data_IF_737911778662
#
_entry.id   IF_737911778662
#
_cell.length_a   1.000
_cell.length_b   1.000
_cell.length_c   1.000
_cell.angle_alpha   90.00
_cell.angle_beta   90.00
_cell.angle_gamma   90.00
#
_symmetry.space_group_name_H-M   'P 1'
#
loop_
_entity.id
_entity.type
_entity.pdbx_description
1 polymer ?
#
# COMPACT_ATOMS: atom_id res chain seq x y z
N UNK A 1 -41.89 21.46 51.31
CA UNK A 1 -41.64 19.86 51.42
C UNK A 1 -41.39 19.99 49.58
N UNK A 2 -40.52 20.42 49.15
CA UNK A 2 -38.79 20.02 48.62
C UNK A 2 -38.60 18.60 48.68
N UNK A 3 -37.87 18.49 48.06
CA UNK A 3 -37.22 17.13 47.71
C UNK A 3 -36.62 16.72 45.90
N UNK A 4 -35.44 17.59 45.23
CA UNK A 4 -34.73 17.07 46.24
C UNK A 4 -33.54 16.81 44.69
N UNK A 5 -33.28 17.27 44.01
CA UNK A 5 -32.26 16.98 42.71
C UNK A 5 -31.02 17.05 43.11
N UNK A 6 -30.60 15.49 43.08
CA UNK A 6 -29.04 15.24 43.20
C UNK A 6 -28.15 15.48 42.03
N UNK A 7 -27.42 16.56 42.20
CA UNK A 7 -25.88 16.15 40.99
C UNK A 7 -25.14 14.88 41.67
N UNK A 8 -25.02 14.08 40.45
CA UNK A 8 -23.93 13.15 40.50
C UNK A 8 -22.63 14.14 39.81
N UNK A 9 -21.45 14.65 40.80
CA UNK A 9 -20.41 15.28 40.91
C UNK A 9 -19.23 14.10 40.16
N UNK A 10 -18.46 14.65 39.14
CA UNK A 10 -17.63 13.11 38.26
C UNK A 10 -16.25 12.95 39.11
N UNK A 11 -15.93 11.85 39.47
CA UNK A 11 -14.92 11.40 40.27
C UNK A 11 -14.00 11.98 38.65
N UNK A 12 -12.64 11.69 39.10
CA UNK A 12 -11.65 11.90 38.20
C UNK A 12 -10.96 10.95 38.00
N UNK A 13 -11.07 10.28 36.88
CA UNK A 13 -9.94 8.82 36.89
C UNK A 13 -9.01 9.85 36.19
N UNK A 14 -8.05 9.55 37.44
CA UNK A 14 -6.66 9.65 36.72
C UNK A 14 -6.15 8.70 35.99
N UNK A 15 -5.97 8.57 34.50
CA UNK A 15 -5.51 7.65 33.61
C UNK A 15 -3.69 8.18 34.11
N UNK A 16 -2.88 6.75 34.57
CA UNK A 16 -1.31 6.86 35.15
C UNK A 16 -0.70 6.44 33.53
N UNK A 17 -0.44 7.53 33.23
CA UNK A 17 0.75 8.25 32.09
C UNK A 17 1.90 6.63 31.86
N UNK A 18 1.97 6.04 32.79
CA UNK A 18 3.12 5.12 32.89
C UNK A 18 3.40 3.66 32.34
N UNK A 19 2.07 3.15 31.22
CA UNK A 19 2.26 2.03 30.72
C UNK A 19 2.62 2.03 29.18
N UNK A 20 3.40 2.90 28.31
CA UNK A 20 3.49 2.74 27.13
C UNK A 20 5.22 3.21 27.11
N UNK A 21 6.33 2.03 27.84
CA UNK A 21 7.78 1.66 27.45
C UNK A 21 7.57 1.91 25.80
N UNK A 22 7.26 3.04 25.00
CA UNK A 22 8.21 2.80 23.79
C UNK A 22 9.63 2.72 23.52
N UNK A 23 10.14 1.39 22.94
CA UNK A 23 10.99 0.81 22.46
C UNK A 23 11.93 2.40 21.97
N UNK A 24 13.00 2.03 22.29
CA UNK A 24 14.15 2.61 21.90
C UNK A 24 14.42 3.26 19.97
N UNK A 25 13.86 2.43 19.29
CA UNK A 25 14.10 1.95 17.97
C UNK A 25 12.69 3.11 17.51
N UNK A 26 11.88 3.03 17.73
CA UNK A 26 10.48 4.00 18.00
C UNK A 26 10.61 4.91 18.50
N UNK A 27 11.57 5.36 19.25
CA UNK A 27 11.76 6.83 19.55
C UNK A 27 12.77 7.64 18.58
N UNK A 28 13.76 6.41 18.22
CA UNK A 28 14.41 7.15 17.40
C UNK A 28 14.10 7.33 15.73
N UNK A 29 12.43 6.90 15.73
CA UNK A 29 11.79 6.78 14.37
C UNK A 29 10.80 8.25 14.40
N UNK A 30 11.10 8.99 15.35
CA UNK A 30 9.67 9.95 15.76
C UNK A 30 11.00 11.26 15.75
N UNK A 31 12.23 10.78 16.76
CA UNK A 31 13.02 12.16 16.20
C UNK A 31 13.53 12.27 14.90
N UNK A 32 13.94 11.12 14.00
CA UNK A 32 14.04 10.89 12.69
C UNK A 32 13.19 11.91 11.92
N UNK A 33 11.74 11.89 12.20
CA UNK A 33 10.16 12.70 11.72
C UNK A 33 10.07 13.77 12.44
N UNK A 34 10.68 14.26 13.38
CA UNK A 34 10.59 15.48 13.94
C UNK A 34 11.81 16.67 13.63
N UNK A 35 13.01 15.72 13.22
CA UNK A 35 13.79 16.42 12.44
C UNK A 35 13.31 17.24 10.94
N UNK A 36 13.35 18.48 11.59
CA UNK A 36 12.34 19.45 10.65
C UNK A 36 13.86 19.87 9.63
N UNK A 37 14.70 19.96 10.08
CA UNK A 37 15.61 20.16 8.85
C UNK A 37 15.21 19.47 7.82
N UNK A 38 14.07 19.25 7.18
CA UNK A 38 14.32 19.23 5.40
C UNK A 38 15.09 19.96 5.09
N UNK A 39 16.08 19.16 4.31
CA UNK A 39 17.44 20.36 3.43
C UNK A 39 16.07 20.75 2.79
N UNK A 40 16.15 21.86 2.37
CA UNK A 40 15.55 22.62 1.34
C UNK A 40 16.33 22.26 0.26
N UNK A 41 15.51 21.39 -0.89
CA UNK A 41 15.76 20.70 -1.95
C UNK A 41 16.37 21.75 -2.61
N UNK A 42 18.01 21.44 -2.97
CA UNK A 42 18.86 21.26 -4.06
C UNK A 42 17.64 22.66 -4.86
N UNK A 43 18.02 23.65 -5.23
CA UNK A 43 16.60 24.41 -6.79
C UNK A 43 16.78 23.66 -7.48
N UNK A 44 15.97 22.46 -7.35
CA UNK A 44 15.58 22.02 -8.67
C UNK A 44 15.04 22.88 -9.61
N UNK A 45 15.84 23.67 -10.27
CA UNK A 45 14.80 24.91 -10.96
C UNK A 45 13.93 24.78 -12.13
N UNK A 46 13.34 23.52 -12.11
CA UNK A 46 12.31 22.73 -12.98
C UNK A 46 11.41 21.55 -12.29
N UNK A 47 9.89 21.79 -12.49
CA UNK A 47 9.16 20.81 -11.39
C UNK A 47 9.43 19.25 -12.11
N UNK A 48 9.38 18.77 -11.08
CA UNK A 48 9.48 17.05 -11.43
C UNK A 48 8.69 16.73 -12.10
N UNK A 49 7.32 17.27 -12.18
CA UNK A 49 6.21 16.25 -13.16
C UNK A 49 6.30 16.69 -14.45
N UNK A 50 6.80 18.35 -14.56
CA UNK A 50 7.49 18.85 -15.85
C UNK A 50 8.61 18.17 -16.65
N UNK A 51 9.50 17.88 -15.83
CA UNK A 51 10.56 16.67 -16.26
C UNK A 51 10.29 15.74 -16.69
N UNK A 52 9.20 15.26 -16.09
CA UNK A 52 9.19 13.45 -16.60
C UNK A 52 7.80 13.56 -17.65
N UNK A 53 7.02 14.68 -17.99
CA UNK A 53 6.54 14.95 -19.27
C UNK A 53 7.17 15.33 -20.39
N UNK A 54 8.21 15.74 -20.08
CA UNK A 54 8.88 16.96 -21.36
C UNK A 54 10.26 16.36 -21.17
N UNK A 55 10.37 15.39 -21.16
CA UNK A 55 12.10 14.41 -21.42
C UNK A 55 12.03 12.85 -20.81
N UNK A 56 11.76 12.60 -21.58
CA UNK A 56 11.35 10.87 -21.86
C UNK A 56 12.74 9.79 -21.52
N UNK A 57 14.13 10.61 -22.05
CA UNK A 57 15.28 10.06 -21.45
C UNK A 57 15.74 10.67 -19.99
N UNK A 58 14.96 11.26 -19.37
CA UNK A 58 15.29 11.40 -17.99
C UNK A 58 14.84 10.52 -16.98
N UNK A 59 13.74 10.15 -17.53
CA UNK A 59 12.58 9.01 -16.12
C UNK A 59 13.41 8.25 -16.22
N UNK A 60 14.09 7.33 -17.15
CA UNK A 60 15.04 6.21 -17.51
C UNK A 60 16.43 6.13 -16.79
N UNK A 61 16.72 7.34 -16.43
CA UNK A 61 18.48 7.81 -16.20
C UNK A 61 18.25 7.90 -14.04
N UNK A 62 19.26 6.65 -13.25
CA UNK A 62 18.51 6.76 -12.19
C UNK A 62 19.12 8.43 -11.36
N UNK A 63 19.90 8.77 -12.07
CA UNK A 63 20.22 10.13 -11.06
C UNK A 63 19.34 10.90 -11.22
N UNK A 64 18.15 11.24 -11.80
CA UNK A 64 17.18 11.92 -11.96
C UNK A 64 16.76 11.66 -10.45
N UNK A 65 16.17 10.33 -10.46
CA UNK A 65 15.38 9.46 -9.12
C UNK A 65 16.31 10.15 -8.03
N UNK A 66 17.68 9.59 -7.95
CA UNK A 66 18.57 10.31 -6.78
C UNK A 66 18.62 11.71 -6.52
N UNK A 67 18.51 12.36 -7.30
CA UNK A 67 17.98 13.86 -7.10
C UNK A 67 17.01 14.33 -6.34
N UNK A 68 16.14 13.40 -6.86
CA UNK A 68 15.09 13.61 -5.61
C UNK A 68 14.83 12.99 -4.57
N UNK A 69 15.38 12.02 -4.00
CA UNK A 69 15.15 11.24 -2.66
C UNK A 69 16.86 10.40 -2.73
N UNK A 70 18.00 11.72 -2.25
CA UNK A 70 18.95 10.81 -2.23
C UNK A 70 20.27 10.22 -1.24
N UNK A 71 19.01 9.62 -0.58
CA UNK A 71 19.12 8.97 0.72
C UNK A 71 18.88 7.57 0.42
N UNK A 72 18.10 7.45 -1.18
CA UNK A 72 17.37 5.81 -1.48
C UNK A 72 18.27 5.51 -2.50
N UNK A 73 18.27 4.53 -2.92
CA UNK A 73 18.90 3.65 -4.21
C UNK A 73 18.12 3.57 -5.34
N UNK A 74 19.10 3.13 -6.65
CA UNK A 74 18.18 3.40 -7.90
C UNK A 74 19.45 2.73 -9.16
N UNK A 75 19.33 1.07 -8.80
CA UNK A 75 20.01 0.89 -9.33
C UNK A 75 21.71 0.24 -8.72
N UNK A 76 21.53 0.03 -7.93
CA UNK A 76 22.46 0.10 -6.68
C UNK A 76 23.07 -1.29 -6.51
N UNK A 77 23.81 -2.48 -7.15
CA UNK A 77 24.30 -3.37 -7.41
C UNK A 77 24.76 -4.00 -6.07
N UNK A 78 25.00 -3.19 -4.66
CA UNK A 78 24.62 -3.54 -3.11
C UNK A 78 23.42 -4.20 -2.95
N UNK A 79 22.21 -3.19 -3.16
CA UNK A 79 20.89 -3.78 -3.09
C UNK A 79 19.95 -4.65 -4.07
N UNK A 80 21.04 -5.06 -5.08
CA UNK A 80 20.66 -6.06 -5.85
C UNK A 80 21.45 -7.18 -4.84
N UNK A 81 22.30 -7.50 -4.41
CA UNK A 81 22.98 -8.09 -3.79
C UNK A 81 22.01 -8.67 -2.71
N UNK A 82 21.75 -7.27 -1.35
CA UNK A 82 20.61 -7.45 -0.36
C UNK A 82 19.05 -8.32 -1.02
N UNK A 83 19.03 -7.87 -2.14
CA UNK A 83 17.80 -8.60 -2.55
C UNK A 83 17.78 -10.14 -2.69
N UNK A 84 18.66 -10.58 -3.13
CA UNK A 84 19.34 -11.84 -3.38
C UNK A 84 19.92 -12.59 -2.37
N UNK A 85 20.12 -12.11 -1.37
CA UNK A 85 20.52 -12.84 0.48
C UNK A 85 20.32 -12.95 1.20
N UNK A 86 19.36 -11.54 1.35
CA UNK A 86 18.65 -11.41 2.70
C UNK A 86 16.79 -11.81 2.77
N UNK A 87 16.56 -12.39 1.40
CA UNK A 87 15.40 -12.88 2.15
C UNK A 87 15.14 -13.34 3.73
N UNK A 88 13.92 -13.26 3.98
CA UNK A 88 13.58 -13.90 5.55
C UNK A 88 14.04 -15.43 5.78
N UNK A 89 14.74 -15.50 6.25
CA UNK A 89 15.13 -17.12 6.40
C UNK A 89 14.18 -17.70 7.41
N UNK A 90 13.35 -18.24 7.06
CA UNK A 90 12.10 -18.56 7.60
C UNK A 90 12.32 -20.39 7.92
N UNK A 91 13.58 -20.96 6.92
CA UNK A 91 14.45 -21.93 6.91
C UNK A 91 14.76 -22.73 7.72
N UNK A 92 15.85 -21.63 8.25
CA UNK A 92 17.13 -22.39 9.03
C UNK A 92 16.28 -22.33 10.60
N UNK A 93 15.56 -21.86 10.78
CA UNK A 93 15.00 -21.56 12.39
C UNK A 93 13.22 -22.38 12.76
N UNK A 94 13.98 -23.48 13.27
CA UNK A 94 12.89 -24.59 13.80
C UNK A 94 11.37 -23.73 14.38
N UNK A 95 11.67 -22.81 14.72
CA UNK A 95 10.78 -21.96 15.62
C UNK A 95 9.70 -21.47 14.86
N UNK A 96 10.34 -21.00 13.18
CA UNK A 96 9.67 -20.14 12.42
C UNK A 96 8.79 -20.78 11.10
N UNK A 97 8.88 -22.35 11.14
CA UNK A 97 8.04 -23.16 10.59
C UNK A 97 6.57 -23.68 11.54
N UNK A 98 6.76 -24.19 12.80
CA UNK A 98 5.87 -24.03 13.69
C UNK A 98 5.21 -22.36 13.49
N UNK A 99 5.79 -21.29 13.70
CA UNK A 99 5.49 -20.20 13.71
C UNK A 99 4.38 -19.74 11.95
N UNK A 100 5.12 -20.27 11.31
CA UNK A 100 4.45 -20.44 9.98
C UNK A 100 3.17 -21.06 10.27
N UNK A 101 2.84 -22.25 10.26
CA UNK A 101 1.93 -22.97 10.11
C UNK A 101 0.89 -22.11 11.67
N UNK A 102 0.80 -21.61 12.66
CA UNK A 102 0.29 -20.66 13.33
C UNK A 102 -0.22 -19.66 12.37
N UNK A 103 0.33 -19.18 11.68
CA UNK A 103 0.02 -18.19 10.47
C UNK A 103 -0.89 -18.54 9.70
N UNK A 104 -0.69 -19.38 8.92
CA UNK A 104 -1.14 -20.06 8.06
C UNK A 104 -2.85 -20.27 8.38
N UNK A 105 -2.43 -21.13 9.44
CA UNK A 105 -3.88 -21.58 9.92
C UNK A 105 -5.07 -19.92 10.46
N UNK A 106 -4.40 -19.31 11.15
CA UNK A 106 -4.49 -18.04 11.67
C UNK A 106 -4.95 -17.07 10.25
N UNK A 107 -4.67 -17.16 9.33
CA UNK A 107 -5.05 -16.61 7.96
C UNK A 107 -6.23 -17.62 7.31
N UNK A 108 -6.68 -19.12 7.69
CA UNK A 108 -7.07 -19.83 7.60
C UNK A 108 -8.43 -19.05 7.75
N UNK A 109 -8.29 -19.32 9.26
CA UNK A 109 -9.32 -18.94 9.94
C UNK A 109 -10.24 -17.39 10.21
N UNK A 110 -9.02 -16.40 10.21
CA UNK A 110 -9.66 -15.69 10.38
C UNK A 110 -9.92 -14.47 8.87
N UNK A 111 -8.86 -14.82 8.22
CA UNK A 111 -9.02 -14.47 6.96
C UNK A 111 -7.43 -13.04 6.83
N UNK A 112 -7.24 -12.41 7.83
CA UNK A 112 -6.06 -11.79 8.53
C UNK A 112 -5.27 -12.36 9.53
N UNK A 113 -4.01 -11.80 9.32
CA UNK A 113 -2.86 -11.92 10.43
C UNK A 113 -1.86 -10.67 10.33
N UNK A 114 -1.17 -10.76 11.84
CA UNK A 114 -0.72 -9.31 12.16
C UNK A 114 0.68 -9.66 12.17
N UNK A 115 2.47 -8.87 11.89
CA UNK A 115 2.98 -9.36 12.48
C UNK A 115 3.67 -8.36 12.90
N UNK A 116 4.05 -8.00 14.03
CA UNK A 116 4.81 -7.04 14.83
C UNK A 116 6.32 -6.50 14.30
N UNK A 117 6.58 -5.28 13.72
CA UNK A 117 7.73 -4.63 12.96
C UNK A 117 9.41 -4.85 13.92
N UNK A 118 9.41 -5.17 15.34
CA UNK A 118 10.31 -5.33 15.86
C UNK A 118 10.65 -6.91 15.86
N UNK A 119 10.21 -7.61 14.71
CA UNK A 119 10.02 -8.77 14.87
C UNK A 119 10.65 -9.51 12.92
N UNK A 120 10.77 -8.15 12.58
CA UNK A 120 11.09 -8.25 11.59
C UNK A 120 12.56 -7.32 10.87
N UNK A 121 13.47 -8.53 10.28
CA UNK A 121 14.77 -7.44 9.93
C UNK A 121 15.00 -7.32 8.80
N UNK A 122 14.02 -5.81 8.72
CA UNK A 122 14.30 -5.28 6.82
C UNK A 122 15.94 -5.13 6.57
N UNK A 123 15.68 -5.28 5.73
CA UNK A 123 17.15 -4.86 4.72
C UNK A 123 17.77 -3.26 4.36
N UNK A 124 16.31 -2.95 4.48
CA UNK A 124 16.16 -1.34 4.09
C UNK A 124 15.54 -0.48 5.29
N UNK A 125 16.08 0.86 5.26
CA UNK A 125 15.74 1.92 6.05
C UNK A 125 14.16 2.14 5.76
N UNK A 126 13.06 1.69 6.08
CA UNK A 126 11.85 1.83 6.49
C UNK A 126 11.45 3.43 6.29
N UNK A 127 12.35 4.32 7.29
CA UNK A 127 12.14 5.77 7.98
C UNK A 127 12.56 6.24 6.41
N UNK A 128 13.38 6.05 5.62
CA UNK A 128 13.90 6.29 4.60
C UNK A 128 13.14 6.73 3.64
N UNK A 129 12.31 4.99 3.78
CA UNK A 129 11.90 4.80 2.15
C UNK A 129 9.77 5.52 2.41
N UNK A 130 9.76 5.77 4.06
CA UNK A 130 8.50 6.87 4.04
C UNK A 130 9.23 7.82 3.97
N UNK A 131 10.02 8.30 4.07
CA UNK A 131 10.50 9.97 3.61
C UNK A 131 10.57 10.39 2.35
N UNK A 132 11.42 9.13 1.09
CA UNK A 132 11.24 9.45 -0.11
C UNK A 132 9.48 9.12 -0.71
N UNK A 133 8.07 8.64 -0.21
CA UNK A 133 7.42 8.89 -0.43
C UNK A 133 6.41 10.38 -0.36
N UNK A 134 6.89 10.73 1.35
CA UNK A 134 6.75 12.19 1.56
C UNK A 134 7.36 12.74 0.49
N UNK A 135 8.36 12.67 0.22
CA UNK A 135 8.92 13.87 -0.64
C UNK A 135 8.47 13.52 -2.27
N UNK A 136 8.46 12.42 -2.82
CA UNK A 136 7.46 12.19 -3.95
C UNK A 136 6.03 13.27 -3.94
N UNK A 137 5.18 12.75 -2.70
CA UNK A 137 4.43 13.75 -2.66
C UNK A 137 4.22 14.94 -2.63
N UNK A 138 5.49 15.48 -1.70
CA UNK A 138 5.29 16.70 -1.62
C UNK A 138 5.80 17.88 -2.91
N UNK A 139 6.59 17.07 -3.85
CA UNK A 139 6.90 17.47 -5.44
C UNK A 139 5.90 17.56 -6.48
N UNK A 140 4.27 17.09 -6.14
CA UNK A 140 3.18 16.45 -7.07
C UNK A 140 3.58 15.40 -7.76
N UNK A 141 4.45 14.41 -7.16
CA UNK A 141 4.67 12.97 -8.23
C UNK A 141 3.65 12.11 -7.21
N UNK A 142 3.08 11.19 -7.21
CA UNK A 142 2.23 10.08 -6.74
C UNK A 142 3.12 8.61 -6.21
N UNK A 143 2.61 8.51 -5.15
CA UNK A 143 3.49 7.83 -3.93
C UNK A 143 4.06 6.33 -4.74
N UNK A 144 2.82 5.91 -5.84
CA UNK A 144 3.51 4.68 -6.78
C UNK A 144 5.09 5.11 -7.13
N UNK A 145 5.44 6.18 -7.25
CA UNK A 145 6.90 6.12 -8.24
C UNK A 145 7.80 5.75 -7.11
N UNK A 146 7.65 5.66 -5.66
CA UNK A 146 8.56 4.92 -4.89
C UNK A 146 9.22 3.77 -5.92
N UNK A 147 8.50 2.76 -6.37
CA UNK A 147 8.94 1.78 -7.09
C UNK A 147 9.88 1.96 -8.21
N UNK A 148 10.48 3.15 -8.58
CA UNK A 148 11.90 3.72 -8.51
C UNK A 148 13.35 3.18 -8.45
N UNK A 149 13.02 3.27 -7.31
CA UNK A 149 13.84 3.07 -6.36
C UNK A 149 14.19 1.44 -5.78
N UNK A 150 15.21 1.00 -5.37
CA UNK A 150 15.53 -0.53 -5.09
C UNK A 150 14.70 -0.91 -3.77
N UNK A 151 14.37 0.21 -2.83
CA UNK A 151 14.28 -0.78 -1.48
C UNK A 151 12.57 -1.27 -1.58
N UNK A 152 11.76 -1.04 -2.05
CA UNK A 152 10.33 -1.65 -2.58
C UNK A 152 10.75 -3.44 -2.92
N UNK A 153 11.41 -2.87 -3.83
CA UNK A 153 12.06 -4.71 -4.38
C UNK A 153 12.52 -5.70 -3.67
N UNK A 154 13.51 -4.97 -2.70
CA UNK A 154 14.55 -5.67 -1.53
C UNK A 154 13.63 -5.90 -0.80
N UNK A 155 12.12 -5.16 0.03
CA UNK A 155 11.38 -5.05 0.67
C UNK A 155 10.41 -6.88 -0.01
N UNK A 156 9.88 -7.17 -1.22
CA UNK A 156 9.37 -7.72 -2.14
C UNK A 156 9.52 -8.81 -2.00
N UNK A 157 11.47 -9.45 -2.11
CA UNK A 157 12.19 -10.11 -2.17
C UNK A 157 12.64 -10.79 -0.64
N UNK A 158 12.69 -9.61 0.18
CA UNK A 158 12.62 -10.73 1.80
C UNK A 158 10.90 -11.27 2.40
N UNK A 159 9.81 -10.88 1.58
CA UNK A 159 9.11 -10.92 2.44
C UNK A 159 8.46 -12.40 1.29
N UNK A 160 8.99 -12.42 0.27
CA UNK A 160 8.71 -13.56 -1.01
C UNK A 160 8.55 -15.21 -0.18
N UNK A 161 9.61 -15.24 1.16
CA UNK A 161 9.51 -16.53 2.06
C UNK A 161 8.12 -16.55 2.50
N UNK A 162 7.87 -15.73 3.43
CA UNK A 162 7.43 -15.41 4.12
C UNK A 162 5.76 -15.64 3.69
N UNK A 163 5.25 -15.17 2.60
CA UNK A 163 3.90 -15.07 1.84
C UNK A 163 3.96 -16.61 1.46
N UNK A 164 5.17 -17.52 0.97
CA UNK A 164 5.29 -18.81 0.40
C UNK A 164 4.65 -19.50 1.26
N UNK A 165 5.29 -19.34 2.76
CA UNK A 165 5.69 -20.46 3.47
C UNK A 165 3.45 -19.94 4.33
N UNK A 166 3.13 -18.91 4.48
CA UNK A 166 1.94 -18.83 5.20
C UNK A 166 0.30 -18.82 4.29
N UNK A 167 0.73 -18.78 2.89
CA UNK A 167 -0.04 -19.38 1.63
C UNK A 167 0.19 -20.82 1.32
N UNK A 168 1.01 -21.54 1.72
CA UNK A 168 1.51 -23.09 1.17
C UNK A 168 1.33 -23.17 -0.41
N UNK A 169 2.23 -21.72 -1.26
CA UNK A 169 2.62 -21.91 -2.40
C UNK A 169 2.18 -20.13 -3.01
N UNK A 170 2.07 -19.09 -2.05
CA UNK A 170 1.71 -17.84 -3.03
C UNK A 170 3.08 -17.15 -3.82
N UNK A 171 3.18 -16.80 -4.67
CA UNK A 171 4.33 -15.90 -5.05
C UNK A 171 4.14 -14.55 -5.72
N UNK A 172 5.06 -13.88 -5.33
CA UNK A 172 4.83 -12.00 -5.15
C UNK A 172 4.23 -12.09 -7.13
N UNK A 173 3.06 -11.04 -6.87
CA UNK A 173 2.26 -11.20 -8.15
C UNK A 173 2.65 -9.71 -8.86
N UNK A 174 3.21 -8.47 -7.90
CA UNK A 174 3.76 -7.15 -8.39
C UNK A 174 2.31 -6.20 -9.00
N UNK A 175 0.79 -7.11 -8.39
CA UNK A 175 -0.29 -5.86 -8.07
C UNK A 175 -0.13 -5.22 -6.67
N UNK A 176 0.69 -3.85 -6.68
CA UNK A 176 1.25 -2.78 -5.64
C UNK A 176 0.72 -1.67 -5.83
N UNK A 177 0.72 -1.00 -4.55
CA UNK A 177 0.19 0.13 -4.18
C UNK A 177 0.92 0.78 -2.89
N UNK A 178 1.05 2.51 -3.27
CA UNK A 178 1.60 3.15 -2.10
C UNK A 178 0.80 4.21 -1.98
N UNK A 179 0.94 4.18 -0.44
CA UNK A 179 0.09 5.48 0.10
C UNK A 179 0.42 6.00 0.84
N UNK A 180 -0.03 7.75 0.70
CA UNK A 180 0.42 8.78 1.86
C UNK A 180 -0.76 9.34 2.36
N UNK A 181 -1.53 8.93 3.34
CA UNK A 181 -2.54 9.18 4.18
C UNK A 181 -1.58 10.71 4.91
N UNK A 182 -2.76 11.82 4.64
CA UNK A 182 -2.71 13.00 5.56
C UNK A 182 -3.75 13.43 6.16
N UNK A 183 -3.29 14.56 7.19
CA UNK A 183 -5.14 15.29 7.98
C UNK A 183 -5.48 16.24 6.47
N UNK A 184 -6.82 16.20 6.52
CA UNK A 184 -7.05 17.46 6.07
C UNK A 184 -6.59 18.68 5.90
N UNK A 185 -6.25 19.47 5.03
CA UNK A 185 -6.01 20.21 5.37
C UNK A 185 -4.13 21.19 5.28
N UNK A 186 -4.07 20.01 5.84
CA UNK A 186 -2.13 19.59 5.83
C UNK A 186 -1.32 20.07 4.30
N UNK A 187 -0.42 20.90 5.09
CA UNK A 187 0.45 21.92 3.37
C UNK A 187 0.84 21.07 2.93
N UNK A 188 0.61 20.72 1.57
CA UNK A 188 1.39 19.89 0.57
C UNK A 188 1.09 20.52 -0.41
N UNK A 189 1.79 20.55 -1.53
CA UNK A 189 1.49 21.61 -2.76
C UNK A 189 1.22 20.67 -3.72
N UNK A 190 -0.41 21.56 -4.14
CA UNK A 190 -1.26 21.01 -5.32
C UNK A 190 0.17 20.51 -6.29
N UNK A 191 -0.37 19.44 -7.17
CA UNK A 191 0.24 19.65 -8.61
C UNK A 191 0.06 20.98 -9.47
N UNK A 192 1.50 20.79 -10.47
CA UNK A 192 1.67 21.87 -11.18
C UNK A 192 -0.18 22.61 -12.19
N UNK A 193 -1.07 21.40 -12.13
CA UNK A 193 -2.48 21.41 -12.49
C UNK A 193 -3.13 21.85 -11.17
N UNK A 194 -2.92 22.16 -10.04
CA UNK A 194 -3.83 23.14 -9.15
C UNK A 194 -4.39 21.68 -8.12
N UNK A 195 -3.81 20.27 -8.13
CA UNK A 195 -4.74 19.62 -7.63
C UNK A 195 -4.01 18.63 -6.38
N UNK A 196 -4.53 18.67 -5.06
CA UNK A 196 -4.00 17.81 -3.83
C UNK A 196 -3.61 15.94 -4.70
N UNK A 197 -2.23 16.06 -4.62
CA UNK A 197 -1.53 14.89 -4.43
C UNK A 197 -2.11 14.01 -3.36
N UNK A 198 -2.21 14.64 -1.96
CA UNK A 198 -2.66 14.18 -1.31
C UNK A 198 -3.58 13.80 -0.84
N UNK A 199 -4.17 12.37 -0.57
CA UNK A 199 -5.37 11.68 -0.12
C UNK A 199 -5.43 11.72 1.54
N UNK A 200 -6.38 12.26 2.20
CA UNK A 200 -7.46 12.80 3.04
C UNK A 200 -7.65 11.52 3.80
N UNK A 201 -7.72 10.19 3.17
CA UNK A 201 -7.87 8.81 3.31
C UNK A 201 -7.39 7.72 2.35
N UNK A 202 -7.43 7.00 2.84
CA UNK A 202 -7.07 5.53 2.09
C UNK A 202 -8.41 5.42 1.33
N UNK A 203 -8.42 4.21 0.41
CA UNK A 203 -9.36 3.82 -0.53
C UNK A 203 -10.57 3.17 0.03
N UNK A 204 -11.74 3.22 -0.23
CA UNK A 204 -13.24 2.81 -0.14
C UNK A 204 -13.38 1.61 0.61
N UNK A 205 -14.13 1.25 1.06
CA UNK A 205 -14.62 0.10 1.33
C UNK A 205 -14.40 -1.08 0.35
N UNK A 206 -14.03 -2.21 0.11
CA UNK A 206 -13.59 -2.95 -1.09
C UNK A 206 -13.09 -4.60 -0.51
N UNK A 207 -13.14 -5.67 -1.07
CA UNK A 207 -12.25 -6.55 -1.49
C UNK A 207 -11.31 -6.36 -2.46
N UNK A 208 -9.90 -7.09 -2.17
CA UNK A 208 -9.41 -6.86 -3.72
C UNK A 208 -9.74 -7.73 -4.84
N UNK A 209 -10.56 -9.12 -4.36
CA UNK A 209 -11.24 -9.40 -5.53
C UNK A 209 -12.67 -9.84 -4.75
N UNK A 210 -13.40 -9.00 -5.88
CA UNK A 210 -14.91 -8.92 -5.49
C UNK A 210 -15.63 -10.03 -6.24
N UNK A 211 -15.19 -10.67 -7.40
CA UNK A 211 -16.60 -11.37 -8.72
C UNK A 211 -16.51 -12.36 -7.81
N UNK A 212 -18.01 -13.26 -7.80
CA UNK A 212 -18.32 -14.72 -7.40
C UNK A 212 -17.14 -16.03 -8.15
N UNK A 213 -16.59 -15.43 -9.16
CA UNK A 213 -15.55 -15.90 -9.73
C UNK A 213 -14.39 -16.28 -8.84
N UNK A 214 -14.30 -15.52 -8.41
CA UNK A 214 -12.75 -15.26 -7.43
C UNK A 214 -13.68 -15.72 -6.17
N UNK A 215 -14.54 -15.96 -5.45
CA UNK A 215 -14.89 -16.08 -4.08
C UNK A 215 -14.55 -16.96 -4.02
N UNK A 216 -15.19 -18.07 -5.05
CA UNK A 216 -15.21 -19.86 -5.11
C UNK A 216 -13.83 -20.09 -5.42
N UNK A 217 -13.42 -19.97 -6.34
CA UNK A 217 -11.76 -20.38 -7.45
C UNK A 217 -10.71 -19.73 -6.25
N UNK A 218 -11.22 -18.85 -5.46
CA UNK A 218 -9.71 -18.17 -4.73
C UNK A 218 -9.09 -18.81 -3.67
N UNK A 219 -9.82 -19.98 -3.52
CA UNK A 219 -8.88 -20.83 -1.83
C UNK A 219 -8.80 -22.19 -2.57
N UNK A 220 -8.16 -22.83 -2.14
CA UNK A 220 -7.40 -24.37 -2.88
C UNK A 220 -8.42 -24.90 -1.16
N UNK A 221 -8.30 -26.46 -1.21
CA UNK A 221 -8.76 -27.18 -0.99
C UNK A 221 -8.90 -27.33 0.87
N UNK A 222 -7.72 -26.79 1.05
CA UNK A 222 -7.05 -26.83 2.87
C UNK A 222 -7.82 -25.70 2.94
N UNK A 223 -8.31 -24.62 2.12
CA UNK A 223 -8.87 -23.35 2.76
C UNK A 223 -7.86 -22.40 2.50
N UNK A 224 -6.69 -22.38 2.32
CA UNK A 224 -5.50 -21.48 2.08
C UNK A 224 -5.91 -20.85 0.98
N UNK A 225 -5.93 -19.52 0.95
CA UNK A 225 -6.13 -18.13 -0.11
C UNK A 225 -5.43 -18.37 -1.42
N UNK A 226 -5.21 -18.34 -2.25
CA UNK A 226 -4.68 -17.93 -3.68
C UNK A 226 -4.26 -17.13 -4.13
N UNK A 227 -4.69 -15.72 -3.19
CA UNK A 227 -4.01 -14.69 -3.62
C UNK A 227 -4.18 -13.83 -1.72
N UNK A 228 -3.17 -13.23 -1.73
CA UNK A 228 -3.20 -12.21 -0.22
C UNK A 228 -2.41 -11.24 -0.66
N UNK A 229 -2.83 -9.82 0.31
CA UNK A 229 -2.08 -8.88 0.28
C UNK A 229 -1.60 -8.43 1.63
N UNK A 230 -0.08 -8.49 1.53
CA UNK A 230 0.92 -7.50 2.73
C UNK A 230 0.63 -6.45 2.67
N UNK A 231 0.29 -5.61 3.98
CA UNK A 231 0.67 -4.40 3.71
C UNK A 231 1.36 -3.76 5.08
N UNK A 232 2.23 -3.23 4.95
CA UNK A 232 3.36 -2.31 5.05
C UNK A 232 3.12 -0.77 5.69
N UNK A 233 3.23 -0.69 7.17
CA UNK A 233 3.15 0.56 7.24
C UNK A 233 4.59 1.42 7.90
N UNK A 234 5.31 2.58 7.06
CA UNK A 234 6.63 2.77 6.90
C UNK A 234 6.33 3.71 8.14
N UNK A 235 5.16 4.26 8.53
CA UNK A 235 4.79 5.18 9.77
C UNK A 235 4.00 4.32 10.81
N UNK A 236 3.94 4.94 11.95
CA UNK A 236 2.80 4.44 12.89
C UNK A 236 1.25 4.08 12.25
N UNK A 237 0.91 3.60 12.24
CA UNK A 237 -0.81 3.09 11.73
C UNK A 237 -1.69 3.25 12.54
N UNK A 238 -2.51 4.05 13.04
CA UNK A 238 -3.14 4.11 14.02
C UNK A 238 -4.48 4.50 14.18
N UNK A 239 -5.95 4.53 14.64
CA UNK A 239 -7.14 5.10 13.77
C UNK A 239 -6.84 6.52 13.54
N UNK A 240 -6.26 7.27 14.12
CA UNK A 240 -5.92 8.16 13.89
C UNK A 240 -5.44 8.63 12.87
N UNK A 241 -4.29 7.76 12.44
CA UNK A 241 -3.63 8.59 11.07
C UNK A 241 -4.32 7.39 10.23
N UNK A 242 -4.85 6.78 9.84
CA UNK A 242 -5.95 5.96 8.67
C UNK A 242 -5.02 4.83 9.04
N UNK A 243 -5.67 3.90 9.70
CA UNK A 243 -4.63 2.12 9.89
C UNK A 243 -5.63 1.39 9.02
N UNK A 244 -5.46 0.43 8.54
CA UNK A 244 -6.40 -0.28 8.04
C UNK A 244 -7.92 -0.76 9.00
N UNK A 245 -9.12 -0.57 8.05
CA UNK A 245 -10.17 -1.21 8.86
C UNK A 245 -10.53 -2.24 8.30
N UNK A 246 -11.24 -3.37 9.00
CA UNK A 246 -11.87 -4.80 8.36
C UNK A 246 -13.25 -5.11 9.36
N UNK A 247 -14.04 -5.93 7.94
CA UNK A 247 -14.63 -7.02 8.59
C UNK A 247 -14.50 -8.30 8.37
N UNK A 248 -14.98 -8.82 9.67
CA UNK A 248 -14.66 -10.67 10.35
C UNK A 248 -15.35 -11.08 9.46
N UNK A 249 -14.36 -12.28 8.82
CA UNK A 249 -14.20 -13.04 7.75
C UNK A 249 -15.95 -14.13 8.47
N UNK A 250 -15.75 -14.00 9.72
CA UNK A 250 -17.10 -15.50 9.89
C UNK A 250 -18.35 -14.68 9.85
N UNK A 251 -18.60 -13.12 9.86
CA UNK A 251 -20.00 -12.63 9.69
C UNK A 251 -20.27 -12.00 8.36
N UNK A 252 -19.14 -12.23 7.67
CA UNK A 252 -19.39 -11.93 6.15
C UNK A 252 -19.45 -13.04 5.72
N UNK A 253 -21.38 -12.68 4.97
CA UNK A 253 -21.87 -13.79 4.26
C UNK A 253 -21.44 -13.66 2.82
N UNK A 254 -20.83 -12.94 2.17
CA UNK A 254 -20.60 -12.75 0.93
C UNK A 254 -18.67 -13.06 0.65
N UNK A 255 -18.25 -13.72 2.01
CA UNK A 255 -16.45 -14.29 1.69
C UNK A 255 -16.62 -14.92 1.39
N UNK A 256 -17.35 -16.24 0.52
CA UNK A 256 -16.84 -17.51 0.39
C UNK A 256 -17.77 -17.47 -1.17
N UNK A 257 -19.02 -17.11 -1.25
CA UNK A 257 -19.94 -17.70 -2.07
C UNK A 257 -19.92 -15.78 -3.08
N UNK A 258 -18.94 -14.99 -2.91
CA UNK A 258 -19.47 -13.94 -3.88
C UNK A 258 -20.68 -12.92 -2.79
N UNK A 259 -20.66 -12.01 -3.79
CA UNK A 259 -21.92 -10.43 -3.31
C UNK A 259 -23.29 -11.57 -3.87
N UNK A 260 -23.47 -12.18 -4.77
CA UNK A 260 -24.51 -12.11 -5.53
C UNK A 260 -24.79 -11.69 -6.78
N UNK A 261 -24.00 -10.21 -7.37
CA UNK A 261 -24.36 -9.37 -7.75
C UNK A 261 -24.99 -8.34 -7.12
N UNK A 262 -25.09 -8.33 -5.69
CA UNK A 262 -24.95 -6.65 -4.93
C UNK A 262 -24.20 -6.11 -4.68
N UNK A 263 -23.92 -4.91 -4.40
CA UNK A 263 -23.07 -4.53 -3.73
C UNK A 263 -22.09 -5.04 -2.17
N UNK A 264 -21.54 -4.99 -1.94
CA UNK A 264 -20.74 -5.91 -0.89
C UNK A 264 -20.82 -5.20 0.47
N UNK A 265 -20.86 -3.83 0.57
CA UNK A 265 -21.86 -3.19 1.78
C UNK A 265 -23.21 -3.18 1.90
N UNK A 266 -24.05 -3.69 0.72
CA UNK A 266 -25.14 -3.84 0.94
C UNK A 266 -25.49 -5.38 2.00
N UNK A 267 -24.71 -6.41 1.81
CA UNK A 267 -24.78 -7.80 1.72
C UNK A 267 -24.14 -7.84 3.57
N UNK A 268 -23.11 -7.16 3.40
CA UNK A 268 -22.49 -6.97 4.88
C UNK A 268 -23.16 -6.35 5.84
N UNK A 269 -23.69 -5.09 5.85
CA UNK A 269 -23.71 -4.55 6.79
C UNK A 269 -25.71 -4.21 5.87
N UNK A 270 -26.80 -5.12 6.85
CA UNK A 270 -28.21 -5.21 6.92
C UNK A 270 -28.74 -4.59 7.39
N UNK A 271 -28.02 -4.47 8.67
CA UNK A 271 -28.84 -3.49 10.13
C UNK A 271 -27.27 -2.81 10.92
N UNK A 272 -28.14 -1.76 11.52
CA UNK A 272 -26.98 -1.04 12.16
C UNK A 272 -25.75 -1.77 13.05
N UNK A 273 -26.35 -2.49 13.99
CA UNK A 273 -25.70 -3.45 14.67
C UNK A 273 -24.44 -4.05 14.13
N UNK A 274 -24.51 -4.10 12.59
CA UNK A 274 -23.33 -4.98 11.72
C UNK A 274 -22.09 -4.36 12.07
N UNK A 275 -22.33 -2.76 12.18
CA UNK A 275 -21.60 -1.48 12.47
C UNK A 275 -20.31 -1.76 13.73
N UNK A 276 -21.08 -2.06 14.56
CA UNK A 276 -19.98 -2.67 15.83
C UNK A 276 -18.88 -4.14 15.48
N UNK A 277 -19.09 -4.41 14.54
CA UNK A 277 -18.20 -5.99 13.92
C UNK A 277 -16.75 -5.21 13.32
N UNK A 278 -16.99 -4.01 12.74
CA UNK A 278 -15.67 -3.13 11.88
C UNK A 278 -14.40 -3.74 13.37
N UNK A 279 -13.55 -3.68 12.76
CA UNK A 279 -12.51 -3.72 13.55
C UNK A 279 -11.23 -2.95 13.12
N UNK A 280 -10.44 -1.48 14.01
CA UNK A 280 -9.35 -0.88 13.51
C UNK A 280 -8.30 -1.62 13.29
N UNK A 281 -7.36 -1.92 12.29
CA UNK A 281 -5.85 -2.60 12.67
C UNK A 281 -4.50 -1.49 12.89
N UNK A 282 -4.39 -1.24 14.34
CA UNK A 282 -3.09 -0.38 14.36
C UNK A 282 -1.83 -1.27 13.86
N UNK A 283 -1.51 -0.62 13.56
CA UNK A 283 0.01 -1.35 13.11
C UNK A 283 1.29 -0.33 13.40
N UNK A 284 2.69 -0.49 14.36
CA UNK A 284 3.66 0.15 14.21
C UNK A 284 4.15 -0.44 13.27
N UNK A 285 5.37 1.09 12.73
CA UNK A 285 5.57 0.78 11.72
C UNK A 285 6.92 -0.01 11.76
N UNK A 286 6.66 -1.24 10.21
CA UNK A 286 7.73 -1.75 10.20
C UNK A 286 6.84 -3.62 10.01
N UNK A 287 5.98 -3.32 10.74
CA UNK A 287 4.86 -4.32 10.83
C UNK A 287 4.58 -5.10 9.56
N UNK A 288 3.53 -6.09 9.43
CA UNK A 288 2.91 -6.65 7.97
C UNK A 288 1.06 -7.26 8.77
N UNK A 289 0.43 -6.24 8.49
CA UNK A 289 -0.85 -7.01 8.15
C UNK A 289 -1.03 -7.89 6.99
N UNK A 290 -1.08 -9.31 7.06
CA UNK A 290 -1.44 -9.73 5.65
C UNK A 290 -2.86 -10.36 5.66
N UNK A 291 -3.62 -10.15 4.54
CA UNK A 291 -4.99 -10.37 4.72
C UNK A 291 -5.03 -11.08 3.18
N UNK A 292 -5.61 -12.30 3.12
CA UNK A 292 -6.59 -12.01 1.51
C UNK A 292 -8.01 -11.49 1.05
N UNK A 293 -7.17 -11.77 -0.44
CA UNK A 293 -8.37 -10.98 -1.09
C UNK A 293 -9.69 -11.10 -1.38
N UNK A 294 -10.45 -11.83 -0.06
CA UNK A 294 -11.68 -11.80 -0.22
C UNK A 294 -11.69 -11.17 1.40
N UNK A 295 -10.92 -10.65 2.09
CA UNK A 295 -11.36 -9.74 3.60
C UNK A 295 -12.01 -7.94 3.10
N UNK A 296 -12.93 -7.85 3.49
CA UNK A 296 -13.74 -6.86 3.11
C UNK A 296 -12.82 -5.76 4.24
N UNK A 297 -12.57 -4.43 3.56
CA UNK A 297 -11.27 -3.85 4.02
C UNK A 297 -11.01 -2.28 2.88
N UNK A 298 -10.83 -1.22 4.00
CA UNK A 298 -10.35 -0.17 3.89
C UNK A 298 -9.56 0.67 4.95
N UNK A 299 -8.51 1.71 4.08
CA UNK A 299 -8.26 2.72 4.82
C UNK A 299 -8.82 3.93 5.26
N UNK A 300 -9.30 4.08 6.57
CA UNK A 300 -10.04 5.36 7.38
C UNK A 300 -9.70 6.31 6.66
N UNK A 301 -10.24 8.06 6.92
CA UNK A 301 -9.59 9.05 6.77
C UNK A 301 -9.01 9.48 8.00
N UNK A 302 -7.46 10.11 7.80
CA UNK A 302 -7.14 10.70 8.67
C UNK A 302 -7.88 11.86 9.39
N UNK A 303 -7.54 11.34 10.74
CA UNK A 303 -8.06 12.59 11.99
C UNK A 303 -7.35 14.01 11.51
N UNK A 304 -8.04 15.19 11.56
CA UNK A 304 -7.12 16.54 11.59
C UNK A 304 -6.26 16.68 12.36
N UNK A 305 -5.95 15.73 13.44
CA UNK A 305 -5.03 16.09 14.82
C UNK A 305 -3.98 14.74 14.65
N UNK A 306 -3.93 13.99 13.57
CA UNK A 306 -2.48 13.38 13.27
C UNK A 306 -1.35 13.63 13.06
N UNK A 307 -0.78 13.36 13.97
CA UNK A 307 0.64 14.15 14.16
C UNK A 307 1.30 13.72 13.32
N UNK A 308 0.97 12.83 11.97
CA UNK A 308 2.18 12.71 11.09
C UNK A 308 1.30 11.40 10.36
N UNK A 309 1.62 11.70 8.85
CA UNK A 309 1.15 11.34 7.40
C UNK A 309 1.17 9.34 7.71
N UNK A 310 0.37 8.89 7.73
CA UNK A 310 0.28 7.53 7.26
C UNK A 310 1.17 7.01 6.01
N UNK A 311 2.16 6.43 5.97
CA UNK A 311 3.23 6.26 4.86
C UNK A 311 2.52 4.03 4.92
N UNK A 312 2.64 4.04 3.49
CA UNK A 312 2.21 2.39 3.88
C UNK A 312 2.33 1.71 2.15
N UNK A 313 2.78 0.79 2.07
CA UNK A 313 3.00 0.06 0.65
C UNK A 313 2.37 -1.41 1.01
N UNK A 314 1.43 -1.76 -0.18
CA UNK A 314 0.75 -3.18 -0.45
C UNK A 314 1.62 -4.09 -1.56
N UNK A 315 1.82 -4.92 -1.34
CA UNK A 315 2.68 -5.62 -1.43
C UNK A 315 1.79 -7.27 -1.94
N UNK A 316 1.80 -7.66 -3.21
CA UNK A 316 0.98 -8.88 -3.36
C UNK A 316 1.32 -9.93 -3.47
N UNK A 317 0.71 -11.34 -3.31
CA UNK A 317 1.46 -12.87 -3.69
C UNK A 317 0.00 -13.61 -4.25
N UNK A 318 -0.21 -14.24 -5.37
CA UNK A 318 -0.82 -14.88 -5.61
C UNK A 318 -0.18 -16.55 -6.14
N UNK A 319 -1.36 -17.57 -6.11
CA UNK A 319 -1.14 -18.84 -7.01
C UNK A 319 -0.95 -18.14 -8.55
N UNK A 320 -0.07 -18.98 -9.42
CA UNK A 320 -0.11 -18.62 -10.33
C UNK A 320 -1.44 -19.51 -11.71
N UNK A 321 -1.63 -20.10 -11.07
CA UNK A 321 -3.00 -20.82 -11.78
C UNK A 321 -4.29 -20.15 -11.30
N UNK A 322 -4.10 -19.36 -10.46
CA UNK A 322 -5.18 -18.31 -10.30
C UNK A 322 -5.48 -16.97 -10.87
N UNK A 323 -4.62 -16.24 -10.50
CA UNK A 323 -3.75 -15.10 -11.33
C UNK A 323 -2.45 -15.06 -11.27
N UNK A 324 -2.19 -14.75 -13.00
CA UNK A 324 -0.50 -14.09 -13.14
C UNK A 324 -0.49 -12.79 -12.19
N UNK A 325 0.94 -12.90 -12.36
CA UNK A 325 2.02 -11.22 -11.96
C UNK A 325 2.08 -10.73 -13.00
N UNK A 326 1.81 -9.73 -12.72
CA UNK A 326 2.44 -8.46 -14.09
C UNK A 326 3.39 -8.87 -14.94
N UNK A 327 4.04 -9.07 -14.61
CA UNK A 327 5.23 -9.34 -15.61
C UNK A 327 6.18 -10.76 -15.63
N UNK A 328 6.85 -10.93 -16.34
CA UNK A 328 7.33 -12.27 -16.30
C UNK A 328 9.24 -12.39 -15.18
N UNK A 329 9.14 -13.36 -14.48
CA UNK A 329 9.73 -13.42 -13.46
C UNK A 329 11.51 -13.45 -13.69
N UNK A 330 11.95 -13.20 -15.31
CA UNK A 330 12.96 -13.25 -15.49
C UNK A 330 14.08 -12.27 -14.96
N UNK A 331 13.27 -11.09 -14.50
CA UNK A 331 14.05 -9.70 -14.68
C UNK A 331 14.39 -9.29 -12.70
N UNK A 332 13.82 -10.63 -12.26
CA UNK A 332 13.64 -10.24 -10.68
C UNK A 332 15.15 -11.09 -9.84
N UNK A 333 15.39 -10.61 -8.95
CA UNK A 333 14.65 -9.83 -7.80
C UNK A 333 14.55 -8.69 -8.31
N UNK A 334 15.15 -7.72 -9.07
CA UNK A 334 15.37 -6.32 -9.45
C UNK A 334 15.26 -6.03 -10.28
N UNK A 335 14.08 -5.81 -10.92
CA UNK A 335 13.84 -5.81 -12.63
C UNK A 335 14.70 -4.15 -12.60
N UNK A 336 15.02 -3.77 -14.47
CA UNK A 336 15.92 -2.95 -14.73
C UNK A 336 14.62 -1.19 -14.20
N UNK A 337 15.23 -0.11 -14.33
CA UNK A 337 14.75 1.11 -13.79
C UNK A 337 13.32 1.15 -14.52
N UNK A 338 13.15 1.21 -16.12
CA UNK A 338 12.50 1.47 -17.03
C UNK A 338 11.35 0.41 -17.03
N UNK A 339 11.27 -0.90 -16.35
CA UNK A 339 10.52 -1.95 -16.27
C UNK A 339 9.78 -1.77 -14.64
N UNK A 340 10.43 -0.92 -13.70
CA UNK A 340 9.97 -0.70 -12.51
C UNK A 340 8.87 0.93 -13.07
N UNK A 341 9.04 1.60 -13.93
CA UNK A 341 8.42 2.72 -14.21
C UNK A 341 7.20 2.15 -14.90
N UNK A 342 7.53 1.05 -15.92
CA UNK A 342 5.97 0.87 -16.47
C UNK A 342 4.86 0.21 -15.55
N UNK A 343 5.81 -0.83 -14.94
CA UNK A 343 4.74 -1.16 -13.29
C UNK A 343 4.08 -0.13 -13.00
N UNK A 344 4.68 1.21 -12.05
CA UNK A 344 3.98 2.68 -11.77
C UNK A 344 3.29 2.73 -12.45
N UNK A 345 3.55 3.30 -14.07
CA UNK A 345 2.48 3.74 -14.76
C UNK A 345 1.35 2.75 -15.08
N UNK A 346 1.33 1.44 -15.20
CA UNK A 346 0.47 0.75 -15.51
C UNK A 346 -0.70 0.41 -13.99
N UNK A 347 -0.29 0.38 -13.21
CA UNK A 347 -0.83 0.54 -11.32
C UNK A 347 -1.65 2.07 -11.71
N UNK A 348 -0.69 2.97 -12.11
CA UNK A 348 -1.67 4.25 -11.83
C UNK A 348 -2.90 4.47 -12.42
N UNK A 349 -2.73 3.47 -13.92
CA UNK A 349 -3.77 3.86 -14.71
C UNK A 349 -4.79 2.58 -14.50
N UNK A 350 -4.46 1.44 -13.68
CA UNK A 350 -5.81 0.41 -13.13
C UNK A 350 -6.09 1.22 -11.90
N UNK A 351 -5.73 1.92 -11.52
CA UNK A 351 -6.15 2.14 -9.63
C UNK A 351 -6.57 4.00 -10.29
N UNK A 352 -6.92 4.50 -10.93
CA UNK A 352 -7.32 5.39 -11.19
C UNK A 352 -8.18 6.06 -10.43
N UNK A 353 -9.47 5.31 -10.12
CA UNK A 353 -10.33 5.41 -9.52
C UNK A 353 -10.15 5.31 -7.76
N UNK A 354 -9.07 4.69 -7.70
CA UNK A 354 -9.48 5.16 -5.96
C UNK A 354 -8.03 5.78 -5.48
N UNK A 355 -7.22 5.83 -6.41
CA UNK A 355 -6.08 7.05 -6.25
C UNK A 355 -6.47 8.48 -7.20
N UNK A 356 -6.15 9.10 -7.12
CA UNK A 356 -6.85 10.62 -7.58
C UNK A 356 -5.32 10.92 -8.54
N UNK A 357 -5.02 10.08 -9.12
CA UNK A 357 -3.36 10.21 -9.37
C UNK A 357 -3.33 10.35 -10.88
N UNK A 358 -4.67 9.65 -12.01
CA UNK A 358 -4.85 10.31 -13.52
C UNK A 358 -5.89 11.18 -13.73
N UNK A 359 -5.85 12.47 -13.43
CA UNK A 359 -6.72 13.39 -13.52
C UNK A 359 -6.63 14.38 -14.31
N UNK A 360 -5.56 14.50 -15.32
CA UNK A 360 -5.63 15.14 -16.30
C UNK A 360 -5.27 14.18 -17.60
N UNK A 361 -5.39 14.60 -19.18
CA UNK A 361 -4.79 13.90 -20.46
C UNK A 361 -3.16 13.99 -19.98
N UNK A 362 -3.04 15.02 -19.51
CA UNK A 362 -1.19 14.91 -19.78
C UNK A 362 -0.59 13.54 -18.85
N UNK A 363 -1.14 13.96 -17.22
CA UNK A 363 -0.67 12.81 -16.61
C UNK A 363 -1.32 11.03 -17.17
N UNK A 364 -2.37 11.08 -17.98
CA UNK A 364 -2.73 9.75 -18.83
C UNK A 364 -1.69 9.80 -19.23
N UNK A 365 -0.97 10.34 -20.40
CA UNK A 365 -0.54 9.73 -20.92
C UNK A 365 1.25 9.93 -20.27
N UNK A 366 1.50 10.58 -19.43
CA UNK A 366 2.85 10.17 -18.65
C UNK A 366 2.73 9.02 -18.30
N UNK A 367 1.92 8.35 -17.67
CA UNK A 367 1.71 7.04 -17.17
C UNK A 367 1.43 6.21 -18.15
N UNK A 368 0.49 6.10 -19.52
CA UNK A 368 1.38 5.26 -20.35
C UNK A 368 1.97 5.38 -21.06
N UNK A 369 2.65 6.46 -21.40
CA UNK A 369 3.82 6.20 -21.90
C UNK A 369 5.26 5.69 -21.42
N UNK A 370 4.84 5.85 -20.19
CA UNK A 370 6.21 4.76 -18.89
C UNK A 370 5.52 3.11 -18.97
N UNK A 371 4.04 2.75 -19.49
CA UNK A 371 4.12 1.36 -19.42
C UNK A 371 4.67 1.20 -20.86
N UNK A 372 3.85 1.58 -21.87
CA UNK A 372 3.51 1.19 -23.24
C UNK A 372 5.57 1.17 -23.68
N UNK A 373 6.44 2.11 -22.92
CA UNK A 373 7.56 2.05 -23.58
C UNK A 373 8.45 0.87 -23.33
N UNK A 374 7.71 -0.30 -22.16
CA UNK A 374 8.69 -1.08 -21.52
C UNK A 374 7.64 -2.36 -21.46
N UNK A 375 6.04 -2.13 -22.01
CA UNK A 375 4.89 -2.91 -22.16
C UNK A 375 5.50 -4.51 -22.73
N UNK A 376 6.44 -5.09 -23.42
CA UNK A 376 6.77 -6.32 -23.34
C UNK A 376 7.57 -7.68 -22.79
N UNK A 377 8.22 -6.93 -21.42
CA UNK A 377 7.78 -7.25 -20.45
C UNK A 377 6.80 -8.05 -19.77
N UNK A 378 5.85 -7.72 -19.68
CA UNK A 378 4.28 -7.89 -19.15
C UNK A 378 3.73 -8.83 -19.97
N UNK A 379 2.53 -9.78 -19.09
CA UNK A 379 2.32 -10.78 -19.84
C UNK A 379 0.67 -9.74 -20.76
N UNK A 380 0.47 -10.65 -21.81
CA UNK A 380 -0.66 -10.09 -22.63
C UNK A 380 -1.81 -9.64 -22.17
N UNK A 381 -2.61 -10.96 -20.95
CA UNK A 381 -3.10 -10.41 -20.55
C UNK A 381 -3.35 -8.98 -19.16
N UNK A 382 -2.39 -8.74 -19.10
CA UNK A 382 -1.86 -7.66 -18.42
C UNK A 382 -1.77 -6.39 -18.80
N UNK A 383 -1.12 -6.65 -20.18
CA UNK A 383 -1.20 -5.56 -21.22
C UNK A 383 -2.68 -4.97 -21.54
N UNK A 384 -3.51 -6.25 -21.99
CA UNK A 384 -4.84 -6.06 -22.39
C UNK A 384 -5.51 -5.11 -21.55
N UNK A 385 -5.65 -5.42 -20.23
CA UNK A 385 -6.43 -4.97 -18.65
C UNK A 385 -5.60 -3.54 -18.69
N UNK A 386 -4.32 -3.24 -18.81
CA UNK A 386 -3.87 -1.78 -18.44
C UNK A 386 -4.63 -0.70 -19.75
N UNK A 387 -4.60 -1.49 -21.15
CA UNK A 387 -5.02 -0.89 -22.47
C UNK A 387 -6.77 -0.42 -22.20
N UNK A 388 -7.50 -1.25 -21.52
CA UNK A 388 -8.76 -1.35 -21.30
C UNK A 388 -8.80 -0.02 -20.26
N UNK A 389 -8.26 0.09 -19.42
CA UNK A 389 -7.99 0.86 -18.32
C UNK A 389 -7.75 2.56 -18.59
N UNK A 390 -6.62 2.33 -19.38
CA UNK A 390 -6.44 3.39 -20.51
C UNK A 390 -7.62 4.26 -21.50
N UNK A 391 -7.79 2.82 -22.09
CA UNK A 391 -8.81 3.48 -23.05
C UNK A 391 -10.26 4.51 -22.28
N UNK A 392 -10.98 3.39 -21.60
CA UNK A 392 -11.60 4.48 -20.60
C UNK A 392 -11.48 5.54 -20.10
N UNK A 393 -10.30 5.73 -19.37
CA UNK A 393 -9.88 6.95 -18.43
C UNK A 393 -10.00 8.03 -19.53
N UNK A 394 -9.48 7.98 -21.29
CA UNK A 394 -9.03 8.69 -21.68
C UNK A 394 -10.94 9.12 -22.50
N UNK A 395 -11.38 8.45 -22.30
CA UNK A 395 -12.57 9.13 -22.96
C UNK A 395 -13.25 9.64 -22.01
N UNK A 396 -13.02 9.53 -20.75
CA UNK A 396 -13.80 10.13 -19.70
C UNK A 396 -13.29 11.38 -19.32
N UNK A 397 -12.18 11.71 -19.71
CA UNK A 397 -11.43 13.28 -19.78
C UNK A 397 -11.50 13.94 -20.58
N UNK A 398 -11.82 13.37 -22.04
CA UNK A 398 -12.33 14.09 -23.51
C UNK A 398 -14.11 14.04 -22.98
N UNK A 399 -14.65 13.33 -22.61
CA UNK A 399 -15.98 14.00 -22.15
C UNK A 399 -16.14 15.17 -21.20
N UNK A 400 -15.33 15.25 -20.19
CA UNK A 400 -15.11 16.22 -19.38
C UNK A 400 -14.78 17.36 -19.64
N UNK A 401 -13.94 17.58 -20.54
CA UNK A 401 -13.48 18.74 -21.65
C UNK A 401 -14.32 19.27 -22.56
N UNK A 402 -15.08 18.28 -23.10
CA UNK A 402 -16.11 19.11 -24.07
C UNK A 402 -17.21 19.57 -23.80
N UNK A 403 -17.38 19.23 -22.16
CA UNK A 403 -18.85 19.82 -21.29
C UNK A 403 -18.43 21.14 -20.84
N UNK A 404 -17.57 21.55 -20.51
CA UNK A 404 -16.81 23.27 -20.44
C UNK A 404 -16.70 23.74 -21.39
#
# INVERSE_FOLDING_TARGET
EETGVKEIRGTNMNFDDSMFEVGEETSKMREALKDSSIPRPLSVELDPLEVLQNKTGQRDNPKFWLNICPWLHCGDLKMEAAAKTQAFKYAEDRRLAEEGSVLKESLIRDGVISIEGGQLPWAVDLAGVARGIMTLVDRGLPPILIMAYDEPWVMSAQMEQLMWAITGGNRVAFDWSAFCVRAAGSAAQDDAEGRSVVTPSGWPPHRDRGSNKSAINGFREDGTPRYITLWVPMTDATPQSSCLMMFPRRRDPGYRWGDRGGSEISYIFRKPEDLQYIRAFPLAAGGILAFNHRIFHWGSAADPRAAVPRVSMAFTATDPAFEHSCFARHVLPMPPLGVRLALAGAQALRYYGNDQIVTTLNRLRLFWDMFSSHSEYFYSTFQAEVEHYNQTKFSLLESDVESV
#
